data_IF_761623254272
#
_entry.id   IF_761623254272
#
_cell.length_a   1.000
_cell.length_b   1.000
_cell.length_c   1.000
_cell.angle_alpha   90.00
_cell.angle_beta   90.00
_cell.angle_gamma   90.00
#
_symmetry.space_group_name_H-M   'P 1'
#
loop_
_entity.id
_entity.type
_entity.pdbx_description
1 polymer ?
#
# COMPACT_ATOMS: atom_id res chain seq x y z
N UNK A 1 -50.19 -25.53 68.36
CA UNK A 1 -50.55 -24.48 67.27
C UNK A 1 -49.32 -24.27 66.76
N UNK A 2 -49.10 -24.74 65.63
CA UNK A 2 -48.51 -25.38 64.77
C UNK A 2 -48.52 -24.15 63.38
N UNK A 3 -47.65 -23.48 63.26
CA UNK A 3 -46.94 -22.41 62.31
C UNK A 3 -46.77 -22.65 61.13
N UNK A 4 -47.11 -22.86 59.65
CA UNK A 4 -46.63 -23.49 58.70
C UNK A 4 -45.48 -22.60 57.79
N UNK A 5 -44.76 -22.41 57.81
CA UNK A 5 -43.88 -21.15 56.83
C UNK A 5 -43.50 -21.69 55.54
N UNK A 6 -44.36 -21.02 54.49
CA UNK A 6 -44.17 -21.68 53.06
C UNK A 6 -43.05 -20.52 52.99
N UNK A 7 -42.24 -21.22 51.93
CA UNK A 7 -41.05 -20.71 52.01
C UNK A 7 -41.55 -20.56 50.29
N UNK A 8 -41.97 -19.68 49.79
CA UNK A 8 -41.96 -19.20 47.92
C UNK A 8 -39.92 -18.97 47.52
N UNK A 9 -40.15 -20.21 46.98
CA UNK A 9 -39.10 -20.48 45.56
C UNK A 9 -39.06 -20.05 44.50
N UNK A 10 -38.81 -18.34 44.21
CA UNK A 10 -38.72 -17.83 43.02
C UNK A 10 -37.84 -18.52 42.31
N UNK A 11 -38.41 -18.98 41.12
CA UNK A 11 -37.63 -19.13 40.23
C UNK A 11 -37.18 -18.40 38.97
N UNK A 12 -36.45 -18.16 38.83
CA UNK A 12 -35.60 -16.80 37.78
C UNK A 12 -35.17 -18.18 36.62
N UNK A 13 -35.85 -17.89 36.22
CA UNK A 13 -35.90 -18.30 34.26
C UNK A 13 -35.00 -17.37 33.75
N UNK A 14 -33.90 -17.55 33.60
CA UNK A 14 -32.70 -16.80 32.44
C UNK A 14 -32.82 -17.38 31.12
N UNK A 15 -33.60 -16.55 30.58
CA UNK A 15 -33.85 -16.68 28.81
C UNK A 15 -32.52 -16.22 28.21
N UNK A 16 -31.71 -17.06 28.39
CA UNK A 16 -29.99 -16.64 27.27
C UNK A 16 -30.61 -17.02 26.12
N UNK A 17 -31.22 -15.93 24.93
CA UNK A 17 -31.07 -15.95 23.91
C UNK A 17 -31.47 -14.14 23.31
N UNK A 18 -30.82 -13.60 23.27
CA UNK A 18 -30.38 -12.17 22.77
C UNK A 18 -29.32 -12.58 22.11
N UNK A 19 -28.99 -13.20 21.14
CA UNK A 19 -28.26 -12.97 20.14
C UNK A 19 -27.77 -11.42 19.38
N UNK A 20 -27.08 -10.95 20.11
CA UNK A 20 -26.78 -10.03 18.84
C UNK A 20 -26.14 -9.99 17.91
N UNK A 21 -26.73 -10.46 16.63
CA UNK A 21 -26.45 -10.50 15.61
C UNK A 21 -25.34 -8.89 14.90
N UNK A 22 -24.49 -8.91 15.21
CA UNK A 22 -23.03 -7.95 15.07
C UNK A 22 -23.47 -8.39 13.60
N UNK A 23 -23.50 -7.17 12.92
CA UNK A 23 -23.78 -7.25 11.55
C UNK A 23 -22.28 -7.59 11.20
N UNK A 24 -22.26 -8.47 10.24
CA UNK A 24 -20.94 -8.66 9.49
C UNK A 24 -20.53 -7.23 8.56
N UNK A 25 -19.90 -7.01 9.27
CA UNK A 25 -18.67 -5.89 9.04
C UNK A 25 -18.37 -6.72 7.23
N UNK A 26 -19.49 -6.16 6.25
CA UNK A 26 -18.75 -6.40 4.98
C UNK A 26 -16.92 -6.35 5.22
N UNK A 27 -16.12 -7.19 5.13
CA UNK A 27 -14.80 -6.97 4.56
C UNK A 27 -14.91 -7.73 3.15
N UNK A 28 -14.86 -6.32 2.44
CA UNK A 28 -14.38 -6.25 1.67
C UNK A 28 -13.19 -7.01 1.48
N UNK A 29 -12.99 -8.46 1.15
CA UNK A 29 -12.11 -9.11 0.20
C UNK A 29 -11.89 -7.94 -0.57
N UNK A 30 -10.83 -7.23 -0.47
CA UNK A 30 -10.04 -6.83 -1.53
C UNK A 30 -9.39 -8.02 -1.78
N UNK A 31 -9.53 -8.82 -3.38
CA UNK A 31 -8.88 -9.69 -3.50
C UNK A 31 -7.49 -9.11 -4.27
N UNK A 32 -6.56 -9.19 -2.82
CA UNK A 32 -5.25 -9.07 -3.29
C UNK A 32 -4.92 -10.10 -4.35
N UNK A 33 -4.43 -8.67 -5.48
CA UNK A 33 -4.07 -9.51 -6.44
C UNK A 33 -2.70 -10.40 -6.96
N UNK A 34 -2.91 -11.29 -7.82
CA UNK A 34 -2.23 -12.28 -7.64
C UNK A 34 -0.64 -11.51 -7.50
N UNK A 35 0.40 -12.35 -6.82
CA UNK A 35 1.53 -12.04 -6.28
C UNK A 35 2.34 -11.84 -7.88
N UNK A 36 3.09 -10.24 -7.90
CA UNK A 36 3.31 -10.07 -9.27
C UNK A 36 2.56 -9.58 -10.49
N UNK A 37 1.49 -9.16 -10.03
CA UNK A 37 0.53 -7.99 -10.72
C UNK A 37 0.81 -6.49 -9.95
N UNK A 38 1.59 -5.55 -11.22
CA UNK A 38 1.95 -4.56 -11.21
C UNK A 38 1.20 -3.04 -11.85
N UNK A 39 0.93 -1.95 -11.43
CA UNK A 39 0.90 -0.85 -12.31
C UNK A 39 1.24 0.07 -12.14
N UNK A 40 0.25 1.55 -12.90
CA UNK A 40 1.55 2.79 -12.70
C UNK A 40 0.94 3.42 -11.55
N UNK A 41 1.80 4.09 -10.40
CA UNK A 41 1.26 4.71 -9.51
C UNK A 41 0.25 5.82 -9.72
N UNK A 42 0.25 6.24 -11.09
CA UNK A 42 -0.31 7.63 -11.35
C UNK A 42 -1.47 6.82 -12.54
N UNK A 43 -3.25 7.79 -12.26
CA UNK A 43 -4.11 6.93 -12.87
C UNK A 43 -5.01 8.29 -13.65
N UNK A 44 -4.78 8.35 -14.88
CA UNK A 44 -4.35 7.52 -15.93
C UNK A 44 -3.31 7.03 -16.21
N UNK A 45 -2.94 5.84 -16.70
CA UNK A 45 -1.06 6.13 -16.94
C UNK A 45 -1.29 6.78 -17.72
N UNK A 46 0.03 7.56 -17.39
CA UNK A 46 0.61 8.21 -18.82
C UNK A 46 0.67 7.96 -20.27
N UNK A 47 -0.08 8.68 -21.42
CA UNK A 47 0.24 7.89 -22.90
C UNK A 47 1.84 8.08 -23.34
N UNK A 48 2.68 8.44 -22.43
CA UNK A 48 3.92 8.09 -23.22
C UNK A 48 4.95 8.20 -21.99
N UNK A 49 5.15 7.29 -21.42
CA UNK A 49 6.13 6.76 -20.52
C UNK A 49 7.11 7.22 -20.37
N UNK A 50 8.04 7.57 -22.22
CA UNK A 50 9.27 8.18 -21.68
C UNK A 50 9.20 9.43 -21.36
N UNK A 51 8.03 10.26 -21.68
CA UNK A 51 8.32 11.88 -21.77
C UNK A 51 7.71 12.36 -20.27
N UNK A 52 7.22 11.15 -19.45
CA UNK A 52 6.64 11.82 -18.10
C UNK A 52 7.44 11.29 -16.88
N UNK A 53 8.89 10.28 -17.39
CA UNK A 53 9.83 10.13 -16.30
C UNK A 53 10.47 11.57 -16.56
N UNK A 54 11.10 12.12 -15.68
CA UNK A 54 11.59 13.79 -15.32
C UNK A 54 13.12 13.21 -14.90
N UNK A 55 13.10 12.50 -13.91
CA UNK A 55 14.39 12.03 -13.69
C UNK A 55 14.17 10.31 -13.41
N UNK A 56 15.18 9.52 -14.34
CA UNK A 56 15.39 8.19 -14.13
C UNK A 56 16.08 7.65 -12.83
N UNK A 57 16.13 6.35 -12.77
CA UNK A 57 16.57 5.71 -11.38
C UNK A 57 18.59 5.72 -12.05
N UNK A 58 19.36 6.11 -10.84
CA UNK A 58 20.31 6.18 -11.07
C UNK A 58 21.20 5.61 -9.74
N UNK A 59 21.48 3.94 -9.28
CA UNK A 59 22.17 3.40 -8.13
C UNK A 59 23.33 4.25 -7.76
N UNK A 60 22.83 4.48 -6.78
CA UNK A 60 24.32 5.27 -6.07
C UNK A 60 25.40 3.90 -5.81
N UNK A 61 26.93 4.42 -5.87
CA UNK A 61 27.77 3.73 -5.29
C UNK A 61 27.79 3.23 -4.73
N UNK A 62 27.80 3.80 -3.62
CA UNK A 62 27.55 3.64 -1.57
C UNK A 62 25.88 3.94 -1.66
N UNK A 63 25.51 2.73 -0.54
CA UNK A 63 23.95 3.67 0.48
C UNK A 63 24.01 4.79 0.68
N UNK A 64 25.14 5.88 1.11
CA UNK A 64 25.23 7.05 1.47
C UNK A 64 25.93 8.34 0.56
N UNK A 65 26.09 7.53 -1.26
CA UNK A 65 26.77 8.13 -1.70
C UNK A 65 25.32 9.04 -2.75
N UNK A 66 25.81 9.51 -3.41
CA UNK A 66 24.53 10.72 -4.59
C UNK A 66 24.30 9.83 -5.81
N UNK A 67 23.08 9.56 -6.22
CA UNK A 67 22.38 9.02 -6.91
C UNK A 67 20.89 9.10 -6.42
N UNK A 68 19.95 8.71 -7.67
CA UNK A 68 18.34 8.57 -7.45
C UNK A 68 17.61 7.48 -7.53
N UNK A 69 17.30 7.05 -6.06
CA UNK A 69 16.72 5.93 -5.33
C UNK A 69 15.61 5.40 -5.90
N UNK A 70 15.07 5.86 -7.45
CA UNK A 70 13.74 5.89 -7.71
C UNK A 70 13.82 6.33 -8.97
N UNK A 71 12.51 6.58 -9.60
CA UNK A 71 12.14 7.46 -10.53
C UNK A 71 11.12 8.65 -10.34
N UNK A 72 10.84 10.05 -11.11
CA UNK A 72 10.30 11.03 -10.81
C UNK A 72 9.25 11.30 -12.31
N UNK A 73 8.41 11.26 -11.63
CA UNK A 73 7.25 10.57 -12.54
C UNK A 73 6.60 12.53 -12.31
N UNK A 74 5.90 12.95 -13.57
CA UNK A 74 5.87 14.39 -13.86
C UNK A 74 3.78 14.03 -13.66
N UNK A 75 3.49 14.99 -12.71
CA UNK A 75 2.41 14.87 -11.94
C UNK A 75 1.77 16.55 -11.68
N UNK A 76 0.92 16.94 -12.25
CA UNK A 76 0.38 18.16 -10.88
C UNK A 76 -0.21 17.74 -9.55
N UNK A 77 0.20 19.05 -8.35
CA UNK A 77 -0.23 18.45 -7.49
C UNK A 77 -2.29 18.41 -7.20
N UNK A 78 -2.17 17.37 -6.12
CA UNK A 78 -3.37 16.91 -6.35
C UNK A 78 -4.12 15.33 -7.05
N UNK A 79 -3.31 15.18 -7.59
CA UNK A 79 -2.96 14.05 -8.74
C UNK A 79 -3.58 13.30 -7.26
N UNK A 80 -4.21 12.15 -8.05
CA UNK A 80 -4.88 10.73 -7.30
C UNK A 80 -3.08 9.71 -7.64
N UNK A 81 -2.51 9.88 -6.34
CA UNK A 81 -1.46 8.48 -6.27
C UNK A 81 -1.97 7.00 -6.16
N UNK A 82 -1.82 5.71 -6.70
CA UNK A 82 -2.20 4.62 -6.15
C UNK A 82 -1.17 3.64 -6.23
N UNK A 83 -1.72 2.80 -5.14
CA UNK A 83 -0.66 1.46 -4.59
C UNK A 83 -0.35 0.69 -6.11
N UNK A 84 0.78 0.55 -6.57
CA UNK A 84 1.58 0.21 -7.54
C UNK A 84 1.69 -1.54 -7.88
N UNK A 85 1.53 -2.24 -6.22
CA UNK A 85 1.48 -3.35 -5.96
C UNK A 85 0.46 -3.70 -5.04
N UNK A 86 -0.24 -4.71 -4.45
CA UNK A 86 -0.43 -5.28 -3.55
C UNK A 86 0.24 -5.68 -2.48
N UNK A 87 0.42 -4.96 -1.23
CA UNK A 87 0.98 -5.14 -0.18
C UNK A 87 0.09 -4.43 1.45
N UNK A 88 1.02 -4.32 2.03
CA UNK A 88 0.69 -3.73 3.51
C UNK A 88 1.66 -2.44 3.85
N UNK A 89 0.55 -1.36 3.98
CA UNK A 89 1.38 -0.20 4.28
C UNK A 89 1.94 0.00 6.22
N UNK A 90 3.36 0.32 5.48
CA UNK A 90 4.42 -0.36 6.59
C UNK A 90 4.60 1.49 7.26
N UNK A 91 4.58 2.15 6.58
CA UNK A 91 4.35 3.70 6.45
C UNK A 91 3.26 5.23 5.93
N UNK A 92 2.96 5.41 6.94
CA UNK A 92 2.25 6.57 6.26
C UNK A 92 1.72 7.78 7.41
N UNK A 93 2.85 9.40 6.41
CA UNK A 93 2.79 10.19 7.63
C UNK A 93 4.41 11.07 6.91
N UNK A 94 4.79 11.80 7.77
CA UNK A 94 5.72 13.13 7.25
C UNK A 94 6.94 12.54 7.79
N UNK A 95 7.90 12.76 6.75
CA UNK A 95 9.62 12.59 6.98
C UNK A 95 10.29 13.71 6.97
N UNK A 96 10.59 14.72 7.91
CA UNK A 96 11.06 15.97 8.42
C UNK A 96 9.97 17.10 7.84
N UNK A 97 10.00 17.36 6.16
CA UNK A 97 8.89 17.88 5.56
C UNK A 97 8.55 17.35 4.55
N UNK A 98 8.72 16.22 4.13
CA UNK A 98 8.33 15.34 3.34
C UNK A 98 6.91 14.13 3.92
N UNK A 99 5.43 14.33 2.86
CA UNK A 99 4.87 13.12 3.89
C UNK A 99 5.28 12.10 2.56
N UNK A 100 5.09 10.79 2.66
CA UNK A 100 5.39 9.82 1.92
C UNK A 100 4.07 8.59 2.64
N UNK A 101 4.02 7.43 1.70
CA UNK A 101 3.87 6.55 1.83
C UNK A 101 4.66 5.33 1.57
N UNK A 102 4.81 4.26 2.43
CA UNK A 102 5.48 3.33 1.87
C UNK A 102 4.68 1.49 2.30
N UNK A 103 5.09 1.01 1.08
CA UNK A 103 4.16 -0.24 0.92
C UNK A 103 5.22 -1.61 1.05
N UNK A 104 5.24 -2.54 1.94
CA UNK A 104 5.70 -3.76 2.13
C UNK A 104 4.63 -4.73 1.07
N UNK A 105 5.33 -5.21 -0.33
CA UNK A 105 4.72 -6.09 -0.99
C UNK A 105 5.06 -7.95 -0.93
N UNK A 106 4.67 -8.53 -1.04
CA UNK A 106 5.01 -10.25 -1.21
C UNK A 106 6.12 -10.00 -1.47
N UNK A 107 7.22 -11.34 -0.91
CA UNK A 107 8.45 -11.19 -1.31
C UNK A 107 9.49 -10.13 -0.51
N UNK A 108 9.42 -9.20 0.35
CA UNK A 108 9.67 -8.25 0.31
C UNK A 108 10.50 -7.02 0.00
N UNK A 109 9.64 -6.69 -1.52
CA UNK A 109 9.54 -5.67 -1.87
C UNK A 109 9.19 -4.50 -1.28
N UNK A 110 9.80 -3.35 -1.26
CA UNK A 110 8.92 -2.27 -0.62
C UNK A 110 8.78 -1.14 -1.85
N UNK A 111 7.91 -0.31 -1.59
CA UNK A 111 7.70 0.58 -2.78
C UNK A 111 7.87 2.20 -1.61
N UNK A 112 7.81 3.15 -2.19
CA UNK A 112 7.95 4.45 -1.90
C UNK A 112 7.34 5.18 -2.72
N UNK A 113 6.27 5.89 -2.02
CA UNK A 113 5.63 7.32 -2.82
C UNK A 113 5.94 8.33 -1.87
N UNK A 114 6.37 9.87 -2.74
CA UNK A 114 6.96 11.01 -2.20
C UNK A 114 6.87 12.04 -3.16
N UNK A 115 6.56 13.31 -3.00
CA UNK A 115 5.24 13.62 -1.39
C UNK A 115 4.11 13.44 -2.15
N UNK A 116 3.58 12.53 -1.07
CA UNK A 116 2.14 11.93 -0.99
C UNK A 116 1.34 12.54 0.25
N UNK A 117 0.47 13.00 0.33
CA UNK A 117 -0.86 13.75 1.86
C UNK A 117 -1.32 12.02 1.62
N UNK A 118 -0.95 11.08 2.55
CA UNK A 118 -1.76 9.71 2.72
C UNK A 118 -3.22 9.66 2.90
N UNK A 119 -3.92 8.89 2.52
CA UNK A 119 -5.30 8.78 2.85
C UNK A 119 -5.37 6.98 2.90
N UNK A 120 -4.66 6.31 3.81
CA UNK A 120 -4.03 5.21 4.35
C UNK A 120 -3.17 5.33 5.59
N UNK A 121 -3.14 4.48 6.33
CA UNK A 121 -2.37 4.51 7.67
C UNK A 121 -1.75 2.76 7.53
N UNK A 122 -0.77 3.10 8.56
CA UNK A 122 0.46 1.74 8.76
C UNK A 122 -0.54 0.50 9.07
N UNK A 123 -0.39 -0.72 8.35
CA UNK A 123 -1.10 -1.32 8.80
C UNK A 123 -2.30 -2.10 8.27
N UNK A 124 -2.64 -0.77 7.25
CA UNK A 124 -3.37 -0.89 5.77
C UNK A 124 -3.51 -2.04 4.62
N UNK A 125 -4.10 -3.10 4.51
CA UNK A 125 -4.15 -3.88 3.27
C UNK A 125 -4.38 -3.19 1.95
N UNK A 126 -3.67 -3.12 1.00
CA UNK A 126 -3.57 -2.62 0.20
C UNK A 126 -3.74 -3.19 -1.42
N UNK A 127 -4.71 -3.22 -2.37
CA UNK A 127 -4.60 -3.82 -3.65
C UNK A 127 -4.04 -2.85 -4.84
N UNK A 128 -3.54 -3.87 -6.00
CA UNK A 128 -2.86 -2.99 -6.98
C UNK A 128 -3.92 -2.01 -7.57
N UNK A 129 -3.70 -0.94 -7.61
CA UNK A 129 -4.11 0.67 -8.23
C UNK A 129 -4.87 0.78 -7.14
N UNK A 130 -5.19 0.27 -5.96
CA UNK A 130 -6.22 1.00 -4.82
C UNK A 130 -5.52 2.40 -4.81
N UNK A 131 -6.50 3.32 -4.61
CA UNK A 131 -5.84 4.83 -3.88
C UNK A 131 -5.69 4.96 -2.28
N UNK A 132 -4.04 5.42 -2.71
CA UNK A 132 -3.50 5.62 -1.32
C UNK A 132 -3.17 7.06 -0.79
N UNK A 133 -3.80 7.91 -1.90
CA UNK A 133 -3.48 9.54 -1.38
C UNK A 133 -3.64 10.70 -2.67
N UNK A 134 -3.09 11.65 -2.15
CA UNK A 134 -2.79 12.91 -3.29
C UNK A 134 -1.64 13.47 -3.49
N UNK A 135 -0.91 13.25 -4.77
CA UNK A 135 0.41 14.26 -4.70
C UNK A 135 0.24 15.60 -3.97
N UNK A 136 1.11 15.72 -3.05
CA UNK A 136 1.51 16.93 -1.64
C UNK A 136 2.93 17.70 -2.97
N UNK A 137 2.52 19.13 -2.06
CA UNK A 137 3.71 19.77 -2.97
C UNK A 137 4.79 19.42 -1.83
N UNK A 138 6.37 19.60 -2.28
CA UNK A 138 7.34 19.48 -1.29
C UNK A 138 8.48 18.41 -2.05
N UNK A 139 9.11 17.33 -0.99
CA UNK A 139 10.05 17.09 -2.15
C UNK A 139 11.12 17.33 -2.79
N UNK A 140 12.28 16.78 -3.61
CA UNK A 140 13.18 17.01 -4.00
C UNK A 140 12.79 17.45 -5.66
N UNK A 141 11.70 17.33 -5.92
CA UNK A 141 10.65 17.07 -7.26
C UNK A 141 9.32 18.16 -7.20
N UNK A 142 9.90 19.46 -7.81
CA UNK A 142 8.77 20.25 -7.73
C UNK A 142 7.71 19.58 -9.52
N UNK A 143 6.47 19.17 -8.95
CA UNK A 143 5.55 18.67 -9.89
C UNK A 143 5.60 17.27 -10.76
N UNK A 144 6.07 16.85 -9.07
CA UNK A 144 6.25 15.11 -10.13
C UNK A 144 6.26 14.27 -8.62
N UNK A 145 6.06 12.98 -8.87
CA UNK A 145 5.86 11.99 -7.94
C UNK A 145 7.00 11.21 -8.25
N UNK A 146 8.11 11.09 -7.05
CA UNK A 146 9.17 10.22 -6.86
C UNK A 146 8.22 8.94 -6.36
N UNK A 147 8.88 7.93 -7.14
CA UNK A 147 8.47 6.18 -6.79
C UNK A 147 9.43 5.39 -6.67
N UNK A 148 9.99 5.05 -5.71
CA UNK A 148 11.37 4.17 -5.36
C UNK A 148 10.60 2.83 -5.03
N UNK A 149 11.75 1.99 -5.41
CA UNK A 149 12.05 0.72 -5.38
C UNK A 149 13.25 0.08 -4.22
N UNK A 150 12.72 -0.98 -3.24
CA UNK A 150 13.83 -1.43 -2.52
C UNK A 150 13.78 -2.65 -2.37
N UNK A 151 14.76 -3.65 -2.47
CA UNK A 151 14.26 -5.17 -2.04
C UNK A 151 14.41 -5.52 -0.43
N UNK A 152 14.26 -6.91 -0.48
CA UNK A 152 14.30 -7.46 1.70
C UNK A 152 16.14 -6.60 1.61
N UNK A 153 16.61 -7.24 1.23
CA UNK A 153 18.34 -6.54 1.52
C UNK A 153 18.29 -4.59 1.56
N UNK A 154 17.57 -4.24 1.39
CA UNK A 154 17.82 -3.25 1.15
C UNK A 154 18.18 -2.59 0.09
N UNK A 155 18.56 -2.88 -0.73
CA UNK A 155 19.15 -2.42 -1.89
C UNK A 155 18.32 -1.48 -2.93
N UNK A 156 18.05 -0.46 -3.53
CA UNK A 156 17.57 -0.01 -4.27
C UNK A 156 17.64 -0.62 -5.46
N UNK A 157 16.49 -0.65 -6.35
CA UNK A 157 16.25 -0.87 -7.70
C UNK A 157 15.11 -0.26 -8.32
N UNK A 158 15.54 -0.17 -9.88
CA UNK A 158 14.64 0.64 -10.71
C UNK A 158 13.08 0.12 -11.00
N UNK A 159 12.46 0.84 -10.21
CA UNK A 159 10.98 0.51 -9.93
C UNK A 159 10.66 0.50 -11.81
N UNK A 160 10.73 0.72 -12.42
CA UNK A 160 10.30 0.17 -14.21
C UNK A 160 10.43 -0.77 -14.48
N UNK A 161 10.98 -1.88 -13.96
CA UNK A 161 10.93 -2.83 -13.91
C UNK A 161 9.63 -3.88 -13.66
N UNK A 162 9.27 -3.27 -12.63
CA UNK A 162 8.08 -3.51 -11.68
C UNK A 162 6.79 -3.72 -13.26
N UNK A 163 6.91 -2.71 -14.35
CA UNK A 163 5.93 -3.05 -15.11
C UNK A 163 6.33 -3.29 -16.32
N UNK A 164 7.48 -3.68 -16.19
CA UNK A 164 8.11 -4.72 -17.37
C UNK A 164 7.70 -6.29 -17.87
N UNK A 165 6.56 -6.28 -18.61
CA UNK A 165 6.47 -7.90 -18.82
C UNK A 165 7.50 -8.94 -18.44
N UNK A 166 7.17 -9.81 -17.43
CA UNK A 166 8.43 -10.36 -17.99
C UNK A 166 8.10 -11.61 -18.96
N UNK A 167 9.33 -11.53 -19.94
CA UNK A 167 9.35 -12.25 -21.50
C UNK A 167 9.93 -13.88 -21.06
N UNK A 168 9.10 -14.92 -20.21
CA UNK A 168 10.08 -16.33 -20.35
C UNK A 168 10.03 -16.88 -21.47
N UNK A 169 11.39 -16.80 -22.02
CA UNK A 169 11.70 -17.77 -22.53
C UNK A 169 11.69 -19.33 -22.10
N UNK A 170 10.99 -20.59 -22.89
CA UNK A 170 11.32 -21.55 -22.66
C UNK A 170 12.18 -22.34 -23.21
N UNK A 171 14.07 -22.72 -22.94
CA UNK A 171 14.63 -23.20 -23.71
C UNK A 171 14.32 -24.49 -23.97
N UNK A 172 14.37 -25.68 -25.23
CA UNK A 172 14.15 -27.24 -25.12
C UNK A 172 15.68 -27.42 -24.40
N UNK A 173 14.81 -28.29 -23.55
CA UNK A 173 16.07 -29.26 -22.76
C UNK A 173 16.66 -30.34 -23.72
N UNK A 174 18.16 -30.05 -23.91
CA UNK A 174 18.48 -31.26 -24.45
C UNK A 174 18.92 -32.50 -24.06
#
# INVERSE_FOLDING_TARGET
>A
MLACVLTLICVVTVNADSGYAVPATDRVTSELSPPGTWTWPLVPPPPDRADTIVNGFEPPPAPWAAGHRGVDIAAATGTRVHAAGSGEVTFAGVVVDRPLVVIEHPGGLRTTYEPVRPEVQAGDLVGVGEPIGSLATGGHCSGCLHWGLRNAAGVYLDPMQLLTPVQIRLYPVR
#
